data_IF_323140962472
#
_entry.id   IF_323140962472
#
_cell.length_a   1.000
_cell.length_b   1.000
_cell.length_c   1.000
_cell.angle_alpha   90.00
_cell.angle_beta   90.00
_cell.angle_gamma   90.00
#
_symmetry.space_group_name_H-M   'P 1'
#
loop_
_entity.id
_entity.type
_entity.pdbx_description
1 polymer ?
#
# COMPACT_ATOMS: atom_id res chain seq x y z
N UNK A 1 76.78 -5.69 15.43
CA UNK A 1 76.50 -6.12 13.53
C UNK A 1 75.15 -6.51 13.90
N UNK A 2 74.59 -6.19 12.84
CA UNK A 2 72.85 -5.86 13.36
C UNK A 2 70.96 -6.79 13.18
N UNK A 3 71.22 -7.13 14.84
CA UNK A 3 69.50 -8.00 14.31
C UNK A 3 68.56 -6.98 14.71
N UNK A 4 68.32 -5.69 14.12
CA UNK A 4 67.64 -4.44 14.53
C UNK A 4 66.28 -4.16 13.01
N UNK A 5 67.27 -4.76 11.95
CA UNK A 5 66.54 -4.69 11.01
C UNK A 5 65.51 -5.55 9.99
N UNK A 6 65.30 -6.84 10.99
CA UNK A 6 64.09 -8.11 10.52
C UNK A 6 63.06 -7.54 10.51
N UNK A 7 62.96 -6.71 11.87
CA UNK A 7 61.62 -6.62 12.87
C UNK A 7 60.43 -6.16 12.48
N UNK A 8 61.69 -4.99 11.38
CA UNK A 8 60.19 -3.81 11.00
C UNK A 8 59.54 -4.20 9.67
N UNK A 9 60.22 -4.81 9.21
CA UNK A 9 59.58 -5.56 7.54
C UNK A 9 58.40 -6.77 7.90
N UNK A 10 58.58 -7.34 8.80
CA UNK A 10 57.46 -8.46 9.62
C UNK A 10 56.05 -7.81 9.80
N UNK A 11 56.09 -6.43 10.40
CA UNK A 11 54.78 -5.65 10.98
C UNK A 11 54.31 -4.98 10.15
N UNK A 12 55.14 -5.13 8.90
CA UNK A 12 53.88 -4.02 7.69
C UNK A 12 53.11 -4.98 6.70
N UNK A 13 53.28 -6.19 7.09
CA UNK A 13 52.80 -6.93 6.01
C UNK A 13 51.78 -7.61 6.34
N UNK A 14 51.29 -7.47 7.78
CA UNK A 14 49.91 -8.28 8.60
C UNK A 14 49.04 -6.75 8.75
N UNK A 15 49.24 -6.01 8.47
CA UNK A 15 48.30 -4.58 9.05
C UNK A 15 47.10 -4.52 7.81
N UNK A 16 47.67 -5.11 6.65
CA UNK A 16 47.18 -4.57 5.10
C UNK A 16 46.06 -5.70 4.93
N UNK A 17 46.31 -7.34 5.72
CA UNK A 17 45.02 -8.26 5.37
C UNK A 17 43.70 -8.13 6.17
N UNK A 18 43.54 -7.17 6.67
CA UNK A 18 41.97 -7.13 7.90
C UNK A 18 41.08 -6.07 7.27
N UNK A 19 41.15 -5.12 6.30
CA UNK A 19 40.24 -4.60 6.33
C UNK A 19 39.35 -4.64 4.63
N UNK A 20 39.15 -5.87 4.32
CA UNK A 20 38.02 -6.60 3.26
C UNK A 20 36.98 -7.18 3.71
N UNK A 21 36.80 -7.53 4.65
CA UNK A 21 35.15 -7.68 5.54
C UNK A 21 34.42 -6.81 5.60
N UNK A 22 33.31 -7.23 4.70
CA UNK A 22 31.63 -6.63 5.15
C UNK A 22 31.67 -5.16 5.10
N UNK A 23 31.41 -4.89 3.86
CA UNK A 23 30.53 -4.08 2.95
C UNK A 23 29.21 -4.66 2.28
N UNK A 24 28.57 -5.57 3.22
CA UNK A 24 27.34 -5.98 2.80
C UNK A 24 26.54 -4.72 3.03
N UNK A 25 26.50 -3.87 1.68
CA UNK A 25 26.09 -2.37 2.11
C UNK A 25 24.42 -2.72 1.40
N UNK A 26 23.76 -2.46 2.59
CA UNK A 26 22.18 -2.80 2.91
C UNK A 26 21.95 -1.89 1.68
N UNK A 27 21.04 -2.66 0.76
CA UNK A 27 20.66 -2.52 -0.22
C UNK A 27 19.34 -1.25 -0.41
N UNK A 28 18.99 -0.81 -0.98
CA UNK A 28 18.07 0.37 -0.75
C UNK A 28 16.40 -0.20 -0.61
N UNK A 29 15.52 0.16 0.26
CA UNK A 29 14.66 -0.28 0.38
C UNK A 29 13.72 -0.84 -0.97
N UNK A 30 14.39 0.19 -1.87
CA UNK A 30 13.37 0.37 -3.03
C UNK A 30 14.01 -1.19 -4.35
N UNK A 31 14.91 -1.55 -3.95
CA UNK A 31 15.85 -2.89 -4.52
C UNK A 31 15.40 -3.79 -4.01
N UNK A 32 14.48 -3.90 -2.86
CA UNK A 32 14.16 -4.89 -2.42
C UNK A 32 12.58 -5.40 -2.87
N UNK A 33 12.08 -4.58 -3.58
CA UNK A 33 10.79 -4.75 -3.84
C UNK A 33 10.53 -4.81 -5.93
N UNK A 34 9.71 -5.58 -6.18
CA UNK A 34 9.34 -5.56 -7.80
C UNK A 34 8.48 -4.32 -8.11
N UNK A 35 8.24 -4.45 -9.34
CA UNK A 35 7.12 -3.29 -9.90
C UNK A 35 5.64 -3.92 -9.88
N UNK A 36 5.16 -4.70 -9.25
CA UNK A 36 3.96 -5.41 -8.73
C UNK A 36 3.28 -4.73 -7.45
N UNK A 37 2.38 -5.16 -8.18
CA UNK A 37 1.08 -4.82 -6.65
C UNK A 37 0.73 -5.91 -5.77
N UNK A 38 1.20 -6.10 -4.56
CA UNK A 38 0.53 -7.26 -3.64
C UNK A 38 -1.08 -6.83 -3.05
N UNK A 39 -2.08 -7.07 -3.07
CA UNK A 39 -2.79 -7.13 -2.68
C UNK A 39 -3.62 -7.94 -1.77
N UNK A 40 -3.51 -7.61 -0.55
CA UNK A 40 -4.01 -8.58 1.02
C UNK A 40 -5.35 -7.96 1.15
N UNK A 41 -6.61 -9.16 1.07
CA UNK A 41 -7.63 -8.72 1.75
C UNK A 41 -7.69 -9.60 3.00
N UNK A 42 -8.35 -8.41 3.79
CA UNK A 42 -8.52 -8.68 5.37
C UNK A 42 -9.26 -8.90 5.63
N UNK A 43 -9.95 -9.69 6.39
CA UNK A 43 -11.39 -9.43 7.88
C UNK A 43 -11.01 -9.32 9.08
N UNK A 44 -11.92 -7.85 9.33
CA UNK A 44 -11.22 -7.29 10.67
C UNK A 44 -12.60 -7.52 11.12
N UNK A 45 -12.65 -8.18 12.38
CA UNK A 45 -14.54 -8.71 13.10
C UNK A 45 -13.76 -8.75 14.35
N UNK A 46 -15.14 -8.77 15.18
CA UNK A 46 -15.32 -8.80 17.16
C UNK A 46 -16.34 -7.63 17.17
N UNK A 47 -15.70 -6.96 17.96
CA UNK A 47 -16.55 -6.62 19.05
C UNK A 47 -15.79 -5.41 20.18
N UNK A 48 -16.28 -4.25 20.23
CA UNK A 48 -15.39 -3.07 21.39
C UNK A 48 -14.71 -3.68 22.49
N UNK A 49 -14.87 -5.01 23.23
CA UNK A 49 -14.14 -5.84 24.04
C UNK A 49 -12.75 -6.63 23.61
N UNK A 50 -13.19 -7.26 22.13
CA UNK A 50 -12.38 -8.13 21.53
C UNK A 50 -12.50 -7.53 20.34
N UNK A 51 -11.35 -7.67 19.70
CA UNK A 51 -10.66 -7.50 18.00
C UNK A 51 -10.38 -8.52 17.17
N UNK A 52 -10.54 -8.94 16.30
CA UNK A 52 -9.50 -10.02 15.59
C UNK A 52 -9.62 -9.79 13.75
N UNK A 53 -8.19 -9.91 13.57
CA UNK A 53 -7.76 -9.75 12.20
C UNK A 53 -7.45 -11.06 11.48
N UNK A 54 -8.02 -11.44 10.43
CA UNK A 54 -7.51 -12.49 10.21
C UNK A 54 -7.35 -12.44 8.07
N UNK A 55 -6.41 -12.97 7.44
CA UNK A 55 -6.21 -12.71 6.21
C UNK A 55 -7.15 -13.65 5.20
N UNK A 56 -7.58 -12.74 4.36
CA UNK A 56 -9.12 -13.43 3.75
C UNK A 56 -8.04 -13.79 1.98
N UNK A 57 -7.23 -13.35 1.30
CA UNK A 57 -6.73 -13.72 0.27
C UNK A 57 -5.78 -12.97 0.13
N UNK A 58 -4.76 -13.45 -0.56
CA UNK A 58 -3.42 -12.58 -1.37
C UNK A 58 -3.45 -13.05 -2.97
N UNK A 59 -3.15 -11.51 -3.34
CA UNK A 59 -3.57 -11.87 -5.00
C UNK A 59 -2.51 -10.53 -5.47
N UNK A 60 -1.84 -10.54 -6.49
CA UNK A 60 -0.98 -9.92 -7.03
C UNK A 60 -1.26 -9.31 -8.59
N UNK A 61 -1.24 -8.29 -8.81
CA UNK A 61 -1.38 -7.87 -10.05
C UNK A 61 -0.13 -6.90 -10.62
N UNK A 62 0.15 -6.67 -12.49
CA UNK A 62 1.17 -5.97 -12.79
C UNK A 62 1.03 -4.50 -12.48
N UNK A 63 1.80 -3.61 -12.34
CA UNK A 63 2.06 -2.24 -11.89
C UNK A 63 2.20 -2.29 -10.63
N UNK A 64 3.05 -1.30 -10.15
CA UNK A 64 2.83 -0.22 -8.82
C UNK A 64 2.46 0.85 -9.22
N UNK A 65 1.43 1.20 -8.78
CA UNK A 65 0.95 3.11 -8.71
C UNK A 65 1.11 3.78 -7.25
N UNK A 66 1.53 2.69 -6.11
CA UNK A 66 1.60 3.46 -5.29
C UNK A 66 2.98 4.47 -4.83
N UNK A 67 2.90 4.62 -3.68
CA UNK A 67 4.36 5.91 -2.97
C UNK A 67 5.76 5.24 -3.30
N UNK A 68 6.60 5.83 -4.16
CA UNK A 68 7.83 4.88 -4.44
C UNK A 68 8.89 5.52 -3.97
N UNK A 69 8.77 6.43 -3.28
CA UNK A 69 9.81 7.23 -2.30
C UNK A 69 9.52 7.55 -0.90
N UNK A 70 10.20 7.71 0.38
CA UNK A 70 9.92 7.53 1.95
C UNK A 70 8.74 6.35 2.23
N UNK A 71 9.39 4.83 1.71
CA UNK A 71 8.63 4.09 1.95
C UNK A 71 8.72 3.24 3.64
N UNK A 72 9.31 3.72 4.57
CA UNK A 72 9.35 3.45 5.62
C UNK A 72 8.77 4.35 6.54
N UNK A 73 7.82 5.33 6.14
CA UNK A 73 7.68 6.39 6.85
C UNK A 73 6.19 6.80 6.82
N UNK A 74 5.24 7.08 7.83
CA UNK A 74 3.78 7.18 7.53
C UNK A 74 3.89 9.05 8.07
N UNK A 75 3.71 9.76 6.74
CA UNK A 75 3.14 10.91 6.55
C UNK A 75 2.31 11.23 7.21
N UNK A 76 1.04 10.49 7.62
CA UNK A 76 -0.27 10.54 8.71
C UNK A 76 -0.24 9.44 9.11
N UNK A 77 -1.26 9.68 10.34
CA UNK A 77 -1.25 8.97 11.09
C UNK A 77 -2.77 8.51 11.44
N UNK A 78 -3.43 7.13 11.10
CA UNK A 78 -4.54 7.04 11.33
C UNK A 78 -4.96 5.84 12.53
N UNK A 79 -5.97 5.40 12.31
CA UNK A 79 -6.33 4.40 13.52
C UNK A 79 -5.77 3.31 13.71
N UNK A 80 -4.69 2.11 12.56
CA UNK A 80 -4.09 1.29 12.37
C UNK A 80 -2.96 1.54 11.42
N UNK A 81 -2.07 0.44 10.97
CA UNK A 81 -0.85 0.57 9.97
C UNK A 81 -0.62 -0.89 9.64
N UNK A 82 -0.23 -0.85 8.48
CA UNK A 82 0.28 -1.84 7.76
C UNK A 82 2.01 -1.98 7.70
N UNK A 83 2.59 -3.00 7.77
CA UNK A 83 4.28 -2.63 8.35
C UNK A 83 4.63 -4.14 7.14
N UNK A 84 5.44 -3.70 6.13
CA UNK A 84 5.90 -4.80 5.16
C UNK A 84 7.69 -4.92 5.58
N UNK A 85 7.71 -5.87 5.99
CA UNK A 85 9.33 -5.95 6.84
C UNK A 85 10.01 -7.42 5.76
N UNK A 86 11.45 -7.15 4.94
CA UNK A 86 12.06 -8.18 4.67
C UNK A 86 12.64 -9.06 5.58
N UNK A 87 12.53 -10.24 5.99
CA UNK A 87 12.30 -11.50 6.63
C UNK A 87 14.05 -11.69 6.86
N UNK A 88 14.57 -11.87 6.11
CA UNK A 88 16.16 -11.89 6.43
C UNK A 88 16.63 -11.08 7.25
N UNK A 89 16.18 -9.46 6.93
CA UNK A 89 17.51 -8.02 7.50
C UNK A 89 16.52 -7.54 8.33
N UNK A 90 15.22 -7.75 8.89
CA UNK A 90 14.14 -7.09 9.69
C UNK A 90 13.95 -5.64 9.35
N UNK A 91 14.39 -5.74 7.94
CA UNK A 91 14.24 -3.37 7.33
C UNK A 91 13.27 -3.59 7.02
N UNK A 92 12.22 -2.45 7.60
CA UNK A 92 11.07 -1.78 7.09
C UNK A 92 11.02 -1.72 5.39
N UNK A 93 10.36 -2.23 4.64
CA UNK A 93 10.29 -1.89 2.97
C UNK A 93 9.31 -0.89 2.71
N UNK A 94 7.84 -1.07 3.12
CA UNK A 94 6.98 -0.10 2.98
C UNK A 94 6.25 -0.15 4.34
N UNK A 95 5.39 1.10 4.92
CA UNK A 95 4.48 0.94 5.39
C UNK A 95 3.17 1.88 5.17
N UNK A 96 2.48 1.56 5.60
CA UNK A 96 1.33 2.73 5.34
C UNK A 96 0.12 2.85 6.46
N UNK A 97 0.19 4.01 6.74
CA UNK A 97 -1.49 3.96 7.96
C UNK A 97 -2.60 3.65 7.46
N UNK A 98 -3.97 3.58 8.10
CA UNK A 98 -5.05 3.68 7.28
C UNK A 98 -6.21 4.08 8.56
N UNK A 99 -7.40 3.79 8.28
CA UNK A 99 -8.67 4.23 9.09
C UNK A 99 -9.67 3.62 8.25
N UNK A 100 -10.31 2.46 9.15
CA UNK A 100 -11.60 1.73 8.79
C UNK A 100 -12.79 2.16 9.61
N UNK A 101 -13.93 1.34 8.64
CA UNK A 101 -15.39 1.68 9.04
C UNK A 101 -15.57 0.90 10.02
N UNK A 102 -14.86 -0.45 10.08
CA UNK A 102 -14.35 -1.38 11.72
C UNK A 102 -14.18 -0.54 12.97
N UNK A 103 -13.11 0.01 13.09
CA UNK A 103 -12.87 0.84 13.73
C UNK A 103 -13.89 2.40 14.21
N UNK A 104 -14.28 2.71 13.29
CA UNK A 104 -15.88 3.83 13.12
C UNK A 104 -16.53 3.27 13.97
N UNK A 105 -17.32 1.83 13.64
CA UNK A 105 -18.17 0.97 14.10
C UNK A 105 -17.70 1.06 15.35
N UNK A 106 -16.59 0.37 15.98
CA UNK A 106 -16.55 0.09 17.04
C UNK A 106 -16.84 1.37 18.42
N UNK A 107 -17.07 2.69 17.61
CA UNK A 107 -17.28 3.79 18.34
C UNK A 107 -18.90 3.39 18.85
N UNK A 108 -19.17 3.28 18.12
CA UNK A 108 -20.97 2.80 18.46
C UNK A 108 -21.46 1.71 19.69
N UNK A 109 -22.89 1.79 20.49
CA UNK A 109 -23.42 1.50 21.05
C UNK A 109 -23.84 0.00 21.03
N UNK A 110 -23.89 -0.36 19.42
CA UNK A 110 -24.09 -1.70 18.84
C UNK A 110 -22.92 -2.26 18.88
N UNK A 111 -21.73 -2.07 18.57
CA UNK A 111 -20.63 -2.69 19.46
C UNK A 111 -20.55 -3.21 20.72
N UNK A 112 -20.99 -2.46 21.68
CA UNK A 112 -20.84 -2.92 22.96
C UNK A 112 -21.85 -4.36 23.24
N UNK A 113 -22.45 -4.77 22.22
CA UNK A 113 -23.80 -6.03 22.06
C UNK A 113 -23.38 -6.86 21.00
N UNK A 114 -22.74 -6.87 20.21
CA UNK A 114 -22.66 -7.63 18.86
C UNK A 114 -21.37 -7.40 18.51
N UNK A 115 -20.74 -8.64 17.88
CA UNK A 115 -19.87 -8.68 16.78
C UNK A 115 -19.90 -8.14 15.27
N UNK A 116 -19.35 -7.72 15.10
CA UNK A 116 -19.46 -8.06 13.58
C UNK A 116 -18.37 -8.06 12.28
N UNK A 117 -17.91 -8.27 11.12
CA UNK A 117 -16.71 -8.55 10.69
C UNK A 117 -17.14 -7.22 9.15
N UNK A 118 -15.80 -6.99 8.90
CA UNK A 118 -15.45 -5.92 7.68
C UNK A 118 -14.28 -6.26 7.02
N UNK A 119 -14.35 -6.26 5.54
CA UNK A 119 -13.66 -6.90 4.71
C UNK A 119 -13.05 -4.77 4.37
N UNK A 120 -11.56 -5.86 4.65
CA UNK A 120 -10.56 -4.56 4.27
C UNK A 120 -9.61 -4.83 3.36
N UNK A 121 -9.19 -4.28 2.13
CA UNK A 121 -8.33 -4.25 1.24
C UNK A 121 -7.42 -3.68 1.32
N UNK A 122 -5.75 -3.90 1.54
CA UNK A 122 -4.35 -3.14 1.14
C UNK A 122 -3.77 -3.39 -0.14
N UNK A 123 -3.37 -2.25 -0.60
CA UNK A 123 -2.21 -2.72 -1.84
C UNK A 123 -0.63 -1.87 -1.26
N UNK A 124 0.23 -3.39 -1.62
CA UNK A 124 1.63 -2.79 -1.05
C UNK A 124 2.72 -3.30 -2.35
N UNK A 125 3.75 -2.65 -2.29
CA UNK A 125 4.53 -2.64 -3.43
C UNK A 125 4.87 -4.15 -2.80
N UNK A 126 4.83 -5.55 -4.09
CA UNK A 126 5.29 -7.03 -3.97
C UNK A 126 6.58 -6.88 -3.67
N UNK A 127 7.01 -7.63 -2.51
CA UNK A 127 8.46 -7.91 -2.16
C UNK A 127 9.25 -8.81 -3.48
N UNK A 128 11.01 -8.68 -3.08
CA UNK A 128 11.22 -9.58 -3.94
C UNK A 128 11.58 -11.24 -3.40
N UNK A 129 11.58 -10.85 -2.05
CA UNK A 129 11.85 -12.21 -1.02
C UNK A 129 10.86 -12.56 -0.68
N UNK A 130 10.57 -12.85 0.75
CA UNK A 130 10.28 -13.34 1.77
C UNK A 130 10.53 -12.25 2.50
N UNK A 131 8.81 -11.90 3.04
CA UNK A 131 8.74 -10.83 3.64
C UNK A 131 7.75 -10.77 4.89
N UNK A 132 7.34 -10.23 5.57
CA UNK A 132 6.47 -10.36 7.07
C UNK A 132 5.49 -9.19 6.99
N UNK A 133 4.53 -9.01 6.74
CA UNK A 133 3.54 -8.10 6.89
C UNK A 133 3.01 -8.26 8.15
N UNK A 134 3.09 -6.64 9.23
CA UNK A 134 2.43 -6.60 10.47
C UNK A 134 1.17 -5.60 10.31
N UNK A 135 -0.38 -6.24 10.66
CA UNK A 135 -0.96 -5.01 10.75
C UNK A 135 -1.70 -5.02 12.31
N UNK A 136 -1.71 -3.83 12.75
CA UNK A 136 -1.92 -3.02 13.93
C UNK A 136 -3.05 -2.01 13.67
N UNK A 137 -4.14 -2.61 14.93
CA UNK A 137 -5.28 -1.43 15.01
C UNK A 137 -4.91 -0.58 16.31
N UNK A 138 -5.33 0.13 16.29
CA UNK A 138 -4.75 1.35 17.61
C UNK A 138 -6.21 1.91 18.22
N UNK A 139 -6.06 2.54 19.48
CA UNK A 139 -7.25 2.80 19.75
C UNK A 139 -7.07 4.13 19.67
N UNK A 140 -7.92 5.31 20.02
CA UNK A 140 -7.62 6.94 20.33
C UNK A 140 -6.88 7.60 21.11
N UNK A 141 -5.84 6.08 21.61
CA UNK A 141 -4.91 6.80 22.42
C UNK A 141 -2.94 6.28 21.87
N UNK A 142 -3.83 5.91 20.56
CA UNK A 142 -2.64 5.23 19.87
C UNK A 142 -2.04 3.85 20.55
N UNK A 143 -2.53 3.09 21.28
CA UNK A 143 -2.24 1.73 22.01
C UNK A 143 -3.08 0.53 21.23
N UNK A 144 -2.04 -0.53 20.49
CA UNK A 144 -2.21 -1.25 19.97
C UNK A 144 -3.34 -2.40 20.58
N UNK A 145 -4.67 -2.27 19.91
CA UNK A 145 -5.73 -3.04 20.16
C UNK A 145 -5.56 -4.59 20.21
N UNK A 146 -4.93 -4.76 18.47
CA UNK A 146 -4.86 -6.54 17.92
C UNK A 146 -3.89 -5.53 16.94
N UNK A 147 -3.07 -7.01 17.07
CA UNK A 147 -2.10 -6.95 15.70
C UNK A 147 -2.25 -8.65 15.69
N UNK A 148 -1.96 -8.42 13.53
CA UNK A 148 -1.94 -9.84 12.98
C UNK A 148 -0.43 -9.89 12.29
N UNK A 149 0.20 -10.92 12.26
CA UNK A 149 1.28 -11.18 11.69
C UNK A 149 1.29 -12.17 10.73
N UNK A 150 1.78 -12.07 10.14
CA UNK A 150 1.62 -13.20 8.80
C UNK A 150 3.27 -12.82 7.85
N UNK A 151 3.34 -13.94 7.12
CA UNK A 151 4.61 -14.10 5.95
C UNK A 151 3.71 -14.06 4.62
N UNK A 152 4.43 -13.01 3.33
CA UNK A 152 4.67 -13.29 2.25
C UNK A 152 5.16 -13.70 1.51
N UNK A 153 5.38 -14.78 0.63
CA UNK A 153 6.06 -15.23 -0.47
C UNK A 153 6.26 -15.55 -1.33
N UNK A 154 6.87 -14.17 -1.87
CA UNK A 154 6.29 -13.91 -3.58
C UNK A 154 6.18 -14.97 -4.62
N UNK A 155 6.36 -16.34 -4.13
CA UNK A 155 6.79 -17.46 -5.16
C UNK A 155 5.74 -18.53 -4.90
N UNK A 156 4.84 -18.34 -3.77
CA UNK A 156 3.75 -19.44 -3.07
C UNK A 156 2.22 -18.79 -4.25
N UNK A 157 2.25 -20.01 -4.54
CA UNK A 157 1.27 -20.41 -5.75
C UNK A 157 -0.32 -20.05 -4.87
N UNK A 158 -0.36 -19.87 -3.71
CA UNK A 158 -1.55 -19.08 -3.10
C UNK A 158 -1.79 -17.88 -3.33
N UNK A 159 -0.49 -17.15 -3.95
CA UNK A 159 -0.90 -16.13 -4.49
C UNK A 159 -1.77 -15.63 -5.97
N UNK A 160 -3.15 -15.67 -5.79
CA UNK A 160 -3.70 -15.55 -7.04
C UNK A 160 -3.24 -14.11 -7.84
N UNK A 161 -2.75 -14.68 -9.09
CA UNK A 161 -2.36 -13.57 -10.20
C UNK A 161 -3.97 -12.88 -10.92
N UNK A 162 -3.90 -11.69 -11.24
CA UNK A 162 -5.00 -11.23 -11.40
C UNK A 162 -4.50 -10.49 -12.90
N UNK A 163 -3.42 -10.52 -13.37
CA UNK A 163 -2.92 -10.44 -14.94
C UNK A 163 -3.41 -10.50 -15.87
N UNK A 164 -4.47 -11.71 -16.05
CA UNK A 164 -4.82 -12.44 -17.02
C UNK A 164 -6.84 -11.23 -16.99
N UNK A 165 -6.93 -10.53 -16.20
CA UNK A 165 -8.35 -9.97 -15.12
C UNK A 165 -8.32 -8.85 -16.64
N UNK A 166 -9.38 -8.57 -16.91
CA UNK A 166 -9.78 -7.82 -17.76
C UNK A 166 -9.43 -6.28 -17.17
N UNK A 167 -9.21 -5.23 -17.88
CA UNK A 167 -9.21 -3.90 -16.89
C UNK A 167 -10.67 -3.13 -17.37
N UNK A 168 -11.19 -2.65 -16.19
CA UNK A 168 -12.16 -1.93 -16.50
C UNK A 168 -11.99 -0.76 -17.55
N UNK A 169 -13.11 -0.40 -18.09
CA UNK A 169 -13.06 0.65 -19.26
C UNK A 169 -13.14 1.76 -18.67
N UNK A 170 -11.97 2.94 -18.90
CA UNK A 170 -11.64 4.11 -18.50
C UNK A 170 -11.06 5.07 -19.11
N UNK A 171 -10.98 6.40 -18.89
CA UNK A 171 -10.75 7.65 -19.28
C UNK A 171 -10.13 8.55 -18.48
N UNK A 172 -8.75 8.99 -18.53
CA UNK A 172 -8.50 10.30 -18.33
C UNK A 172 -9.39 11.27 -18.09
N UNK A 173 -9.59 12.40 -17.38
CA UNK A 173 -10.45 13.58 -17.91
C UNK A 173 -9.51 14.58 -17.64
N UNK A 174 -8.62 14.30 -16.63
CA UNK A 174 -7.50 15.08 -16.37
C UNK A 174 -6.22 14.81 -16.21
N UNK A 175 -5.26 14.67 -16.55
CA UNK A 175 -3.81 14.14 -16.48
C UNK A 175 -3.11 15.87 -16.51
N UNK A 176 -2.39 15.43 -14.90
CA UNK A 176 -1.16 16.34 -14.83
C UNK A 176 0.39 15.91 -14.46
N UNK A 177 0.62 14.87 -14.50
CA UNK A 177 1.80 13.42 -14.43
C UNK A 177 1.46 12.58 -14.28
N UNK A 178 2.54 11.62 -13.66
CA UNK A 178 2.53 10.58 -13.49
C UNK A 178 1.69 9.52 -12.51
N UNK A 179 1.06 8.52 -12.41
CA UNK A 179 0.67 8.44 -10.95
C UNK A 179 1.98 8.17 -9.48
N UNK A 180 2.93 8.39 -10.07
CA UNK A 180 4.17 8.15 -8.77
C UNK A 180 4.31 9.73 -8.44
N UNK A 181 3.68 10.59 -9.14
CA UNK A 181 4.36 12.19 -9.09
C UNK A 181 2.54 12.82 -8.36
N UNK A 182 1.51 12.32 -8.71
CA UNK A 182 0.53 12.98 -8.69
C UNK A 182 -0.61 12.32 -7.51
N UNK A 183 -1.67 12.88 -7.41
CA UNK A 183 -2.72 12.30 -6.89
C UNK A 183 -3.78 11.81 -7.45
N UNK A 184 -3.79 10.40 -7.65
CA UNK A 184 -4.64 9.79 -8.34
C UNK A 184 -6.59 9.80 -8.01
N UNK A 185 -7.37 10.28 -8.57
CA UNK A 185 -8.66 10.41 -8.33
C UNK A 185 -9.78 9.49 -9.08
N UNK A 186 -10.02 8.45 -8.56
CA UNK A 186 -11.05 7.36 -9.50
C UNK A 186 -12.01 8.11 -9.39
N UNK A 187 -13.10 8.16 -10.17
CA UNK A 187 -14.50 8.91 -10.50
C UNK A 187 -14.97 7.60 -11.16
N UNK A 188 -15.84 6.39 -10.06
CA UNK A 188 -16.71 4.99 -10.27
C UNK A 188 -18.13 5.06 -10.98
N UNK A 189 -18.15 4.50 -11.87
CA UNK A 189 -20.01 4.61 -12.25
C UNK A 189 -20.65 3.90 -11.52
N UNK A 190 -21.87 4.06 -10.65
CA UNK A 190 -23.02 3.73 -10.40
C UNK A 190 -24.37 4.39 -10.63
N UNK A 191 -25.12 3.48 -11.05
CA UNK A 191 -26.33 3.25 -12.15
C UNK A 191 -26.38 3.81 -13.31
N UNK A 192 -25.14 3.44 -14.07
CA UNK A 192 -25.16 3.77 -15.57
C UNK A 192 -24.81 2.15 -15.91
N UNK A 193 -25.79 1.87 -17.16
CA UNK A 193 -25.43 0.51 -18.09
C UNK A 193 -24.11 0.71 -18.44
N UNK A 194 -24.02 -0.15 -19.57
CA UNK A 194 -23.24 -0.76 -20.32
C UNK A 194 -23.23 0.56 -21.68
N UNK A 195 -24.28 0.56 -21.88
CA UNK A 195 -24.89 1.23 -23.03
C UNK A 195 -24.76 2.86 -22.83
N UNK A 196 -25.01 3.45 -21.62
CA UNK A 196 -24.69 4.51 -20.56
C UNK A 196 -23.52 4.84 -20.67
N UNK A 197 -22.12 4.21 -21.06
CA UNK A 197 -20.62 4.69 -20.37
C UNK A 197 -20.76 6.21 -21.11
N UNK A 198 -20.96 6.85 -22.66
CA UNK A 198 -20.50 8.00 -22.74
C UNK A 198 -21.18 8.72 -21.92
N UNK A 199 -22.49 8.82 -21.54
CA UNK A 199 -23.14 9.82 -20.50
C UNK A 199 -22.28 10.15 -19.39
N UNK A 200 -22.46 8.57 -18.49
CA UNK A 200 -20.95 8.47 -17.67
C UNK A 200 -19.94 9.55 -17.89
N UNK A 201 -18.82 9.36 -18.72
CA UNK A 201 -17.62 10.17 -19.23
C UNK A 201 -18.14 11.86 -19.53
N UNK A 202 -19.32 12.10 -19.99
CA UNK A 202 -19.66 13.20 -19.93
C UNK A 202 -19.55 14.22 -18.38
N UNK A 203 -20.72 13.50 -17.81
CA UNK A 203 -20.93 13.42 -16.13
C UNK A 203 -20.03 14.01 -15.35
N UNK A 204 -19.08 12.97 -15.59
CA UNK A 204 -17.83 12.85 -14.58
C UNK A 204 -16.72 13.64 -15.11
N UNK A 205 -16.79 14.16 -16.40
CA UNK A 205 -16.21 15.35 -16.54
C UNK A 205 -16.66 16.82 -16.34
N UNK A 206 -17.78 16.65 -16.18
CA UNK A 206 -18.33 18.09 -16.11
C UNK A 206 -18.61 18.05 -14.18
N UNK A 207 -17.95 17.11 -13.54
CA UNK A 207 -18.07 16.83 -12.18
C UNK A 207 -16.38 17.48 -11.73
N UNK A 208 -15.67 16.90 -12.50
CA UNK A 208 -14.44 17.77 -12.49
C UNK A 208 -13.98 18.65 -13.05
N UNK A 209 -14.69 19.45 -14.27
CA UNK A 209 -14.57 20.73 -14.46
C UNK A 209 -15.06 21.82 -13.47
N UNK A 210 -16.12 21.45 -12.44
CA UNK A 210 -16.26 22.25 -11.98
C UNK A 210 -15.84 22.33 -10.42
N UNK A 211 -15.29 21.33 -9.97
CA UNK A 211 -14.31 20.69 -8.74
C UNK A 211 -13.04 21.84 -8.78
N UNK A 212 -12.71 21.48 -10.50
CA UNK A 212 -11.05 22.57 -10.44
C UNK A 212 -11.35 24.02 -10.84
N UNK A 213 -12.68 24.41 -10.88
CA UNK A 213 -12.76 25.89 -10.85
C UNK A 213 -13.06 26.67 -9.08
N UNK A 214 -13.00 25.68 -8.17
CA UNK A 214 -13.55 26.09 -6.88
C UNK A 214 -12.22 25.52 -6.02
N UNK A 215 -12.29 27.03 -5.22
CA UNK A 215 -11.07 26.59 -4.21
C UNK A 215 -11.15 25.77 -3.12
N UNK A 216 -9.86 25.21 -2.70
CA UNK A 216 -9.04 25.64 -2.85
C UNK A 216 -8.44 24.62 -4.06
N UNK A 217 -9.10 23.35 -4.96
CA UNK A 217 -8.61 22.65 -5.82
C UNK A 217 -8.80 23.70 -7.01
N UNK A 218 -8.41 24.59 -7.79
CA UNK A 218 -8.30 25.68 -8.67
C UNK A 218 -6.29 25.99 -8.72
N UNK A 219 -6.23 25.74 -7.58
CA UNK A 219 -4.85 26.21 -7.30
C UNK A 219 -3.42 25.02 -6.97
N UNK A 220 -4.61 23.86 -7.11
CA UNK A 220 -3.95 22.70 -7.18
C UNK A 220 -3.99 21.57 -7.80
N UNK A 221 -4.67 22.45 -9.07
CA UNK A 221 -4.97 21.43 -9.94
C UNK A 221 -3.80 20.34 -10.81
N UNK A 222 -2.96 21.33 -10.80
CA UNK A 222 -1.36 21.11 -11.34
C UNK A 222 -0.84 19.13 -10.21
N UNK A 223 -1.38 19.09 -8.80
CA UNK A 223 -1.50 18.29 -8.13
C UNK A 223 -2.28 16.83 -8.16
N UNK A 224 -2.99 16.99 -9.19
CA UNK A 224 -4.36 15.83 -9.53
C UNK A 224 -4.09 14.89 -11.03
N UNK A 225 -4.25 13.53 -10.72
CA UNK A 225 -4.83 13.49 -12.12
C UNK A 225 -6.33 12.59 -11.80
N UNK A 226 -7.13 12.73 -12.45
CA UNK A 226 -8.77 12.20 -12.68
C UNK A 226 -8.98 11.04 -13.49
N UNK A 227 -9.17 10.25 -13.53
CA UNK A 227 -9.81 9.04 -14.32
C UNK A 227 -11.18 8.52 -14.03
N UNK A 228 -11.50 8.60 -15.07
CA UNK A 228 -13.48 7.37 -14.80
C UNK A 228 -12.92 6.24 -15.40
N UNK A 229 -13.58 5.66 -14.35
CA UNK A 229 -13.88 4.31 -14.43
C UNK A 229 -15.48 3.74 -14.66
N UNK A 230 -15.57 3.08 -15.79
CA UNK A 230 -16.53 2.96 -16.25
C UNK A 230 -16.98 1.33 -15.83
N UNK A 231 -17.70 0.75 -14.58
CA UNK A 231 -18.13 0.00 -14.08
C UNK A 231 -19.47 -0.07 -14.60
N UNK A 232 -19.96 -0.75 -14.96
CA UNK A 232 -21.92 -1.08 -15.97
C UNK A 232 -22.60 -1.79 -14.48
N UNK A 233 -23.41 -1.00 -13.97
CA UNK A 233 -24.63 -1.88 -13.33
C UNK A 233 -25.61 -2.19 -14.34
N UNK A 234 -26.52 -3.19 -13.63
CA UNK A 234 -27.26 -4.15 -14.27
C UNK A 234 -28.61 -3.25 -14.96
N UNK A 235 -28.62 -2.06 -13.70
CA UNK A 235 -30.19 -1.51 -14.23
C UNK A 235 -29.53 0.04 -13.88
N UNK A 236 -30.38 0.96 -14.46
CA UNK A 236 -30.22 2.49 -14.66
C UNK A 236 -30.43 3.01 -13.22
N UNK A 237 -29.83 4.05 -12.74
CA UNK A 237 -30.08 5.15 -11.50
C UNK A 237 -30.19 3.97 -10.10
N UNK A 238 -30.52 4.85 -9.08
CA UNK A 238 -29.78 4.21 -7.80
C UNK A 238 -30.87 3.61 -7.06
N UNK A 239 -30.68 2.50 -6.59
CA UNK A 239 -31.37 1.79 -6.27
C UNK A 239 -31.85 1.76 -5.10
N UNK A 240 -33.51 2.39 -4.61
CA UNK A 240 -33.84 3.14 -3.54
C UNK A 240 -34.10 1.83 -2.60
#
# INVERSE_FOLDING_TARGET
FPRHQLMYHIFRTLIISTLLLSGAGAQPAAAQLTDRTLRIDYQFSGNKQQQHIAVSELLSNKGWAGRTVHLDSLPLKGNGDITLTDKRTGRTLYKQSFSTLFQEWLTTEEATRLSRSFENTFLLPMPVDTAEVTVQLYDFKHRVMTSLRHEVVPSDILIRNLDSHPVAPHRYLYRSGTPAEKIDVAIVAEGYTAEQADSFYADAQKAVDALLQHEPFNRYADRFNFVAVALPSADTDVSI
#
